data_IF_197141789468
#
_entry.id   IF_197141789468
#
_cell.length_a   1.000
_cell.length_b   1.000
_cell.length_c   1.000
_cell.angle_alpha   90.00
_cell.angle_beta   90.00
_cell.angle_gamma   90.00
#
_symmetry.space_group_name_H-M   'P 1'
#
loop_
_entity.id
_entity.type
_entity.pdbx_description
1 polymer ?
#
# COMPACT_ATOMS: atom_id res chain seq x y z
N UNK A 1 19.70 2.68 17.91
CA UNK A 1 18.63 1.56 18.08
C UNK A 1 17.54 2.60 18.31
N UNK A 2 17.28 1.42 16.49
CA UNK A 2 15.53 1.61 17.10
C UNK A 2 14.49 0.84 17.53
N UNK A 3 13.92 1.12 18.54
CA UNK A 3 13.06 0.13 19.29
C UNK A 3 12.15 -1.40 18.78
N UNK A 4 11.75 -2.52 18.95
CA UNK A 4 11.34 -3.35 18.43
C UNK A 4 9.96 -2.73 17.69
N UNK A 5 8.95 -1.93 18.05
CA UNK A 5 7.69 -1.18 17.57
C UNK A 5 7.91 -0.37 16.17
N UNK A 6 9.54 0.03 16.49
CA UNK A 6 9.61 1.27 15.34
C UNK A 6 10.11 0.00 14.07
N UNK A 7 10.70 -0.64 14.48
CA UNK A 7 11.24 -1.98 13.15
C UNK A 7 9.59 -2.52 12.72
N UNK A 8 9.25 -2.74 13.63
CA UNK A 8 7.45 -3.68 13.41
C UNK A 8 6.72 -2.94 12.47
N UNK A 9 6.79 -1.64 12.73
CA UNK A 9 6.22 -0.59 11.95
C UNK A 9 6.77 -0.49 10.84
N UNK A 10 8.21 -0.57 10.60
CA UNK A 10 8.63 -0.37 9.20
C UNK A 10 8.62 -1.51 8.37
N UNK A 11 8.74 -2.95 8.99
CA UNK A 11 8.47 -3.96 8.43
C UNK A 11 6.68 -3.83 8.10
N UNK A 12 6.17 -3.87 8.85
CA UNK A 12 4.51 -3.33 8.21
C UNK A 12 4.40 -2.69 7.04
N UNK A 13 4.69 -1.16 7.01
CA UNK A 13 5.15 0.00 6.02
C UNK A 13 5.47 -0.99 4.98
N UNK A 14 6.54 -1.15 4.78
CA UNK A 14 7.56 -1.75 3.34
C UNK A 14 6.64 -2.54 2.53
N UNK A 15 5.97 -3.62 2.98
CA UNK A 15 5.12 -4.84 2.58
C UNK A 15 3.62 -3.85 1.71
N UNK A 16 3.35 -3.24 2.57
CA UNK A 16 2.01 -2.51 2.20
C UNK A 16 1.80 -1.68 1.28
N UNK A 17 3.27 -0.95 1.45
CA UNK A 17 3.56 0.61 0.56
C UNK A 17 3.99 -0.23 -1.24
N UNK A 18 5.03 -1.56 -1.27
CA UNK A 18 5.20 -2.17 -2.25
C UNK A 18 3.72 -3.04 -2.90
N UNK A 19 3.11 -3.60 -1.83
CA UNK A 19 1.46 -4.10 -2.50
C UNK A 19 0.86 -2.67 -3.00
N UNK A 20 0.64 -1.66 -2.49
CA UNK A 20 -0.13 -0.40 -3.04
C UNK A 20 0.34 -0.27 -4.23
N UNK A 21 1.49 -0.15 -4.51
CA UNK A 21 2.42 0.64 -5.48
C UNK A 21 1.67 -0.13 -6.79
N UNK A 22 1.52 -1.73 -6.52
CA UNK A 22 1.07 -3.07 -7.63
C UNK A 22 -0.30 -2.57 -7.63
N UNK A 23 -0.99 -2.68 -6.58
CA UNK A 23 -2.61 -1.93 -6.85
C UNK A 23 -2.88 -1.20 -7.65
N UNK A 24 -2.05 0.56 -7.21
CA UNK A 24 -2.51 1.76 -8.27
C UNK A 24 -2.34 1.36 -9.37
N UNK A 25 -1.43 0.70 -9.84
CA UNK A 25 -1.50 0.32 -11.81
C UNK A 25 -2.55 -0.93 -11.95
N UNK A 26 -2.38 -1.54 -10.84
CA UNK A 26 -3.83 -2.75 -11.30
C UNK A 26 -4.98 -2.31 -11.32
N UNK A 27 -5.47 -0.76 -10.73
CA UNK A 27 -6.34 0.23 -10.67
C UNK A 27 -6.24 0.75 -12.16
N UNK A 28 -5.27 1.68 -12.43
CA UNK A 28 -4.67 2.64 -13.51
C UNK A 28 -5.28 1.83 -14.97
N UNK A 29 -4.62 0.20 -14.77
CA UNK A 29 -4.96 -0.37 -15.77
C UNK A 29 -6.51 -1.33 -15.99
N UNK A 30 -7.19 -1.16 -14.65
CA UNK A 30 -8.42 -1.98 -14.79
C UNK A 30 -8.82 -0.54 -15.13
N UNK A 31 -9.31 1.03 -15.42
CA UNK A 31 -9.99 1.89 -15.93
C UNK A 31 -9.04 1.98 -17.23
N UNK A 32 -7.96 1.56 -17.72
CA UNK A 32 -7.30 1.47 -19.17
C UNK A 32 -8.11 0.44 -19.90
N UNK A 33 -8.38 -0.22 -19.29
CA UNK A 33 -8.73 -1.11 -19.52
C UNK A 33 -10.79 -1.45 -20.02
N UNK A 34 -11.44 -0.32 -19.11
CA UNK A 34 -12.66 -0.09 -19.40
C UNK A 34 -13.20 -1.47 -18.68
N UNK A 35 -12.17 -2.12 -17.48
CA UNK A 35 -13.28 -2.85 -16.55
C UNK A 35 -14.72 -2.34 -16.04
N UNK A 36 -15.52 -3.13 -15.87
CA UNK A 36 -16.95 -2.77 -14.97
C UNK A 36 -16.81 -2.08 -13.67
N UNK A 37 -17.77 -0.78 -13.52
CA UNK A 37 -17.24 0.35 -12.63
C UNK A 37 -17.30 -0.64 -11.00
N UNK A 38 -18.21 -1.62 -11.01
CA UNK A 38 -18.01 -2.06 -9.68
C UNK A 38 -17.32 -2.75 -9.45
N UNK A 39 -16.42 -3.76 -10.34
CA UNK A 39 -14.93 -4.28 -9.96
C UNK A 39 -14.09 -3.02 -9.81
N UNK A 40 -13.92 -1.75 -10.43
CA UNK A 40 -12.97 -0.67 -10.14
C UNK A 40 -13.52 -0.08 -8.64
N UNK A 41 -14.83 -0.20 -8.41
CA UNK A 41 -15.10 0.86 -6.92
C UNK A 41 -14.40 0.01 -5.81
N UNK A 42 -14.65 -1.33 -5.95
CA UNK A 42 -14.58 -2.65 -4.70
C UNK A 42 -12.82 -2.87 -4.78
N UNK A 43 -11.70 -2.68 -5.93
CA UNK A 43 -10.72 -2.38 -5.62
C UNK A 43 -9.79 -1.29 -5.19
N UNK A 44 -10.65 0.01 -5.28
CA UNK A 44 -10.49 1.28 -4.85
C UNK A 44 -11.00 1.44 -3.18
N UNK A 45 -12.11 1.02 -3.24
CA UNK A 45 -12.16 0.64 -1.48
C UNK A 45 -11.32 -0.17 -0.74
N UNK A 46 -11.01 -1.12 -1.15
CA UNK A 46 -10.73 -2.35 -0.80
C UNK A 46 -8.73 -1.34 -0.37
N UNK A 47 -8.01 -0.66 -1.40
CA UNK A 47 -6.97 0.02 -1.49
C UNK A 47 -7.23 0.78 -0.38
N UNK A 48 -8.10 2.15 -0.58
CA UNK A 48 -8.70 2.71 0.65
C UNK A 48 -8.37 2.30 2.23
N UNK A 49 -8.89 1.00 2.51
CA UNK A 49 -8.79 0.36 3.81
C UNK A 49 -7.72 -0.17 4.12
N UNK A 50 -6.87 -0.73 3.10
CA UNK A 50 -5.43 -1.16 3.43
C UNK A 50 -4.79 0.39 3.83
N UNK A 51 -4.81 1.39 2.69
CA UNK A 51 -4.15 2.74 3.50
C UNK A 51 -4.81 3.00 5.17
N UNK A 52 -5.65 2.78 5.20
CA UNK A 52 -6.51 3.50 6.63
C UNK A 52 -5.75 2.49 7.53
N UNK A 53 -5.94 0.86 7.61
CA UNK A 53 -5.57 0.17 8.15
C UNK A 53 -3.86 0.39 8.20
N UNK A 54 -2.69 0.94 7.38
CA UNK A 54 -1.35 1.05 7.43
C UNK A 54 -1.19 2.48 8.18
N UNK A 55 -2.55 3.51 8.37
CA UNK A 55 -2.68 5.10 8.87
C UNK A 55 -2.51 4.79 10.65
N UNK A 56 -3.48 3.50 10.56
CA UNK A 56 -3.85 3.57 12.43
C UNK A 56 -2.78 2.82 13.30
N UNK A 57 -1.99 1.79 12.17
CA UNK A 57 -0.58 1.03 13.05
C UNK A 57 0.61 1.60 12.76
N UNK A 58 0.68 3.71 11.90
CA UNK A 58 1.55 4.45 13.08
C UNK A 58 0.58 5.43 13.89
N UNK A 59 -0.60 5.13 13.98
CA UNK A 59 -0.99 6.11 14.82
C UNK A 59 -0.37 6.23 16.55
N UNK A 60 0.25 4.76 16.88
CA UNK A 60 0.53 5.15 18.28
C UNK A 60 1.65 5.85 18.18
N UNK A 61 2.65 5.92 17.37
CA UNK A 61 4.12 5.71 17.11
C UNK A 61 3.83 7.63 17.25
N UNK A 62 5.80 7.75 17.71
CA UNK A 62 6.02 9.24 17.45
C UNK A 62 5.83 9.53 16.69
N UNK A 63 4.63 10.68 16.59
CA UNK A 63 4.65 11.43 15.69
C UNK A 63 5.91 12.78 14.61
N UNK A 64 7.02 13.05 15.81
CA UNK A 64 8.33 13.60 14.88
C UNK A 64 8.61 12.99 13.61
N UNK A 65 8.42 11.67 13.45
CA UNK A 65 9.12 10.62 12.97
C UNK A 65 8.52 10.15 11.73
N UNK A 66 7.14 9.71 12.30
CA UNK A 66 5.92 9.34 11.40
C UNK A 66 5.00 10.18 10.89
N UNK A 67 4.59 11.32 11.82
CA UNK A 67 3.61 11.48 11.33
C UNK A 67 3.18 12.41 9.70
N UNK A 68 4.32 12.71 9.21
CA UNK A 68 4.00 12.96 8.07
C UNK A 68 3.60 11.81 7.20
N UNK A 69 4.46 10.30 7.15
CA UNK A 69 4.22 9.28 6.31
C UNK A 69 2.56 8.51 6.68
N UNK A 70 2.39 9.46 7.54
CA UNK A 70 0.77 8.78 8.26
C UNK A 70 -0.10 9.59 7.83
N UNK A 71 0.11 10.89 7.53
CA UNK A 71 -0.33 12.06 7.18
C UNK A 71 -0.55 11.39 5.34
N UNK A 72 0.72 11.00 4.48
CA UNK A 72 0.82 10.41 3.08
C UNK A 72 -0.37 9.27 3.51
N UNK A 73 -0.47 8.37 4.48
CA UNK A 73 -1.44 7.34 4.26
C UNK A 73 -2.69 7.21 4.19
N UNK A 74 -3.15 8.39 5.26
CA UNK A 74 -4.52 9.52 5.54
C UNK A 74 -5.23 9.66 4.49
N UNK A 75 -3.88 10.34 3.38
CA UNK A 75 -4.47 11.23 2.18
C UNK A 75 -4.74 10.12 1.10
N UNK A 76 -3.91 9.24 0.95
CA UNK A 76 -4.74 7.98 -0.34
C UNK A 76 -5.73 7.41 0.07
N UNK A 77 -6.06 6.87 1.48
CA UNK A 77 -6.99 6.34 1.88
C UNK A 77 -8.49 7.06 1.90
N UNK A 78 -8.05 8.41 1.62
CA UNK A 78 -9.24 9.13 1.78
C UNK A 78 -9.53 9.36 0.45
N UNK A 79 -8.40 9.57 -0.62
CA UNK A 79 -8.32 9.93 -2.17
C UNK A 79 -8.92 8.89 -2.72
N UNK A 80 -8.53 7.54 -2.25
CA UNK A 80 -9.37 5.89 -3.18
C UNK A 80 -10.33 5.76 -2.52
N UNK A 81 -10.84 5.92 -1.28
CA UNK A 81 -12.27 5.96 -0.89
C UNK A 81 -13.41 6.90 -2.11
N UNK A 82 -13.00 8.17 -2.67
CA UNK A 82 -13.65 9.03 -3.19
C UNK A 82 -13.51 8.38 -4.66
N UNK A 83 -12.53 7.57 -4.68
CA UNK A 83 -12.51 6.96 -5.96
C UNK A 83 -14.00 5.79 -6.39
N UNK A 84 -14.09 4.99 -4.90
CA UNK A 84 -14.77 4.23 -4.80
C UNK A 84 -15.84 4.41 -4.93
N UNK A 85 -16.87 5.27 -4.45
CA UNK A 85 -17.66 6.15 -4.44
C UNK A 85 -18.04 6.57 -5.86
N UNK A 86 -16.64 7.12 -7.03
CA UNK A 86 -17.23 7.82 -7.87
C UNK A 86 -17.56 6.41 -9.01
N UNK A 87 -17.11 5.27 -8.75
CA UNK A 87 -17.06 4.02 -9.71
C UNK A 87 -18.73 3.23 -9.03
N UNK A 88 -19.05 3.54 -7.45
CA UNK A 88 -19.73 2.66 -7.31
C UNK A 88 -20.94 3.49 -7.80
N UNK A 89 -20.71 5.12 -7.93
CA UNK A 89 -22.28 6.01 -8.27
C UNK A 89 -22.03 5.84 -9.89
N UNK A 90 -21.43 5.24 -10.16
CA UNK A 90 -21.44 5.46 -12.22
C UNK A 90 -22.24 3.61 -12.60
N UNK A 91 -22.12 2.74 -11.10
CA UNK A 91 -22.11 1.44 -11.07
C UNK A 91 -24.11 1.31 -10.77
N UNK A 92 -24.42 2.23 -9.85
CA UNK A 92 -25.45 2.11 -9.71
C UNK A 92 -26.40 2.72 -10.50
N UNK A 93 -25.63 3.83 -11.48
CA UNK A 93 -26.74 4.81 -12.46
C UNK A 93 -26.85 3.70 -13.61
N UNK A 94 -26.12 2.49 -13.84
CA UNK A 94 -26.43 1.32 -14.69
C UNK A 94 -27.16 0.27 -14.58
N UNK A 95 -27.52 0.60 -13.06
CA UNK A 95 -28.61 -0.46 -12.38
C UNK A 95 -30.11 0.53 -12.10
N UNK A 96 -30.11 1.39 -12.78
CA UNK A 96 -31.11 2.35 -12.89
C UNK A 96 -31.20 3.35 -11.64
N UNK A 97 -30.16 2.78 -10.60
CA UNK A 97 -30.52 3.46 -9.15
C UNK A 97 -29.83 5.24 -9.23
N UNK A 98 -30.83 5.93 -9.80
CA UNK A 98 -30.17 7.48 -9.76
C UNK A 98 -29.84 7.74 -8.88
N UNK A 99 -31.28 7.95 -8.05
CA UNK A 99 -31.27 8.10 -6.43
C UNK A 99 -29.80 7.95 -5.58
N UNK A 100 -29.72 6.85 -5.54
CA UNK A 100 -28.06 6.30 -4.69
C UNK A 100 -27.29 6.74 -5.35
N UNK A 101 -26.71 6.96 -6.77
CA UNK A 101 -25.79 6.99 -7.51
C UNK A 101 -25.30 8.98 -7.32
N UNK A 102 -26.23 9.37 -7.17
CA UNK A 102 -26.19 10.67 -6.93
C UNK A 102 -25.49 10.95 -5.63
N UNK A 103 -26.12 10.39 -4.70
CA UNK A 103 -25.39 10.31 -3.16
C UNK A 103 -24.48 10.17 -3.21
N UNK A 104 -23.91 8.42 -3.92
CA UNK A 104 -22.33 8.42 -3.74
C UNK A 104 -21.58 9.42 -4.18
N UNK A 105 -21.86 9.82 -5.29
CA UNK A 105 -21.52 10.85 -6.25
C UNK A 105 -21.12 11.83 -4.95
N UNK A 106 -21.75 12.45 -4.33
CA UNK A 106 -21.88 13.61 -3.42
C UNK A 106 -20.94 12.93 -2.46
N UNK A 107 -20.90 11.81 -1.30
CA UNK A 107 -20.06 11.04 -0.82
C UNK A 107 -18.11 11.47 -1.24
N UNK A 108 -18.42 11.11 -2.79
CA UNK A 108 -17.16 11.19 -3.51
C UNK A 108 -16.83 12.39 -3.61
N UNK A 109 -17.54 13.48 -3.82
CA UNK A 109 -17.23 14.84 -4.28
C UNK A 109 -16.51 15.63 -2.34
N UNK A 110 -17.08 14.69 -1.51
CA UNK A 110 -16.98 15.57 0.15
C UNK A 110 -15.72 14.68 0.73
N UNK A 111 -15.56 13.50 0.25
CA UNK A 111 -14.14 12.67 0.16
C UNK A 111 -12.99 13.24 -0.54
N UNK A 112 -13.16 13.43 -2.20
CA UNK A 112 -12.37 14.41 -2.65
C UNK A 112 -11.72 15.44 -2.12
N UNK A 113 -12.93 16.64 -1.32
CA UNK A 113 -12.58 17.81 -0.88
C UNK A 113 -11.38 17.47 0.21
N UNK A 114 -12.16 16.93 1.69
CA UNK A 114 -11.05 16.32 2.27
C UNK A 114 -9.62 16.06 2.13
N UNK A 115 -9.77 15.01 0.97
CA UNK A 115 -8.19 15.23 0.60
C UNK A 115 -7.63 15.92 0.30
N UNK A 116 -7.98 16.95 -0.79
CA UNK A 116 -7.56 18.12 -1.03
C UNK A 116 -6.88 19.04 0.41
N UNK A 117 -8.19 19.15 1.06
CA UNK A 117 -7.29 20.00 2.50
C UNK A 117 -6.12 18.86 3.37
N UNK A 118 -6.50 17.62 3.12
CA UNK A 118 -5.39 16.92 4.01
C UNK A 118 -4.02 16.78 3.10
N UNK A 119 -3.79 17.08 1.61
CA UNK A 119 -2.81 17.11 0.76
C UNK A 119 -2.40 18.48 1.04
N UNK A 120 -2.87 19.52 1.85
CA UNK A 120 -2.14 21.06 1.48
C UNK A 120 -1.80 20.88 3.28
N UNK A 121 -1.94 20.32 4.02
CA UNK A 121 -1.57 20.02 5.27
C UNK A 121 0.10 18.96 4.91
N UNK A 122 -0.13 17.82 4.55
CA UNK A 122 1.23 16.88 4.14
C UNK A 122 2.14 18.00 3.39
N UNK A 123 1.70 18.22 2.56
CA UNK A 123 2.94 19.70 1.96
C UNK A 123 3.83 20.67 3.02
N UNK A 124 3.05 21.14 3.84
CA UNK A 124 3.59 22.07 4.61
C UNK A 124 3.84 21.04 5.75
N UNK A 125 3.80 19.92 5.85
CA UNK A 125 4.74 19.05 7.01
C UNK A 125 6.02 18.73 6.78
N UNK A 126 7.02 19.17 7.77
CA UNK A 126 8.23 18.81 8.18
C UNK A 126 8.32 17.10 8.27
N UNK A 127 9.45 16.20 7.50
CA UNK A 127 9.74 15.14 7.70
C UNK A 127 10.84 14.31 7.07
N UNK A 128 10.91 13.14 7.40
CA UNK A 128 11.70 12.07 6.45
C UNK A 128 11.02 12.01 5.13
N UNK A 129 12.07 12.57 3.97
CA UNK A 129 11.98 12.26 2.58
C UNK A 129 11.46 13.80 1.24
N UNK A 130 11.50 13.75 0.30
CA UNK A 130 11.33 14.76 -0.21
C UNK A 130 9.74 15.19 -0.24
N UNK A 131 9.51 16.06 -0.60
CA UNK A 131 7.84 16.87 -0.84
C UNK A 131 7.17 16.50 -1.96
N UNK A 132 6.59 15.29 -2.18
CA UNK A 132 5.61 14.99 -3.24
C UNK A 132 4.64 15.87 -3.30
N UNK A 133 4.45 16.59 -4.41
CA UNK A 133 3.87 17.42 -5.14
C UNK A 133 2.30 16.74 -5.45
N UNK A 134 1.80 15.71 -4.65
CA UNK A 134 0.39 14.87 -4.75
C UNK A 134 -0.66 15.78 -5.39
N UNK A 135 -0.54 16.78 -5.38
CA UNK A 135 -1.69 17.48 -6.00
C UNK A 135 -1.66 18.27 -7.45
N UNK A 136 -0.22 17.77 -8.15
CA UNK A 136 0.01 17.86 -9.37
C UNK A 136 0.19 16.69 -10.20
N UNK A 137 -0.30 15.79 -9.00
CA UNK A 137 -0.31 14.46 -10.24
C UNK A 137 -1.26 13.95 -11.01
N UNK A 138 -1.20 13.73 -12.41
CA UNK A 138 -2.28 13.55 -13.30
C UNK A 138 -3.52 12.81 -12.51
N UNK A 139 -3.03 11.75 -11.68
CA UNK A 139 -4.29 10.76 -11.51
C UNK A 139 -5.37 11.66 -10.02
N UNK A 140 -4.63 12.71 -9.67
CA UNK A 140 -5.30 13.33 -8.56
C UNK A 140 -5.88 14.85 -9.21
N UNK A 141 -5.72 15.39 -10.05
CA UNK A 141 -6.19 16.09 -11.16
C UNK A 141 -7.23 15.99 -12.04
N UNK A 142 -7.26 14.27 -12.22
CA UNK A 142 -8.08 13.72 -13.38
C UNK A 142 -9.30 13.13 -12.49
N UNK A 143 -9.74 12.97 -11.12
CA UNK A 143 -10.06 12.72 -10.50
C UNK A 143 -11.57 13.50 -10.37
N UNK A 144 -11.23 14.87 -9.57
CA UNK A 144 -12.44 16.40 -9.85
C UNK A 144 -13.15 16.10 -10.92
N UNK A 145 -12.66 16.00 -12.57
CA UNK A 145 -13.59 16.22 -12.92
C UNK A 145 -14.58 15.08 -13.61
N UNK A 146 -13.88 13.84 -12.99
CA UNK A 146 -14.75 12.68 -13.54
C UNK A 146 -15.70 12.75 -12.58
N UNK A 147 -15.87 13.15 -11.24
CA UNK A 147 -16.66 13.30 -10.12
C UNK A 147 -17.80 14.13 -10.54
N UNK A 148 -17.35 15.36 -10.94
CA UNK A 148 -18.38 16.52 -11.31
C UNK A 148 -19.12 16.08 -12.75
N UNK A 149 -18.28 15.47 -13.56
CA UNK A 149 -19.04 15.22 -15.12
C UNK A 149 -20.25 13.83 -14.69
N UNK A 150 -19.87 12.74 -13.62
CA UNK A 150 -20.62 12.06 -13.40
C UNK A 150 -21.89 12.75 -12.68
N UNK A 151 -21.72 13.15 -11.55
CA UNK A 151 -22.60 13.57 -10.86
C UNK A 151 -23.62 14.43 -11.55
N UNK A 152 -23.26 15.79 -12.67
CA UNK A 152 -24.02 16.63 -12.96
C UNK A 152 -24.91 15.55 -14.49
N UNK A 153 -24.52 14.49 -14.68
CA UNK A 153 -24.91 13.75 -15.66
C UNK A 153 -26.45 12.65 -14.54
N UNK A 154 -25.76 12.15 -13.30
CA UNK A 154 -26.80 11.34 -12.56
C UNK A 154 -27.97 12.67 -12.32
N UNK A 155 -27.73 13.58 -11.87
CA UNK A 155 -28.93 14.77 -11.64
C UNK A 155 -29.45 14.90 -12.94
N UNK A 156 -29.00 15.26 -13.91
CA UNK A 156 -29.69 15.62 -15.25
C UNK A 156 -30.94 14.30 -15.76
N UNK A 157 -29.96 13.14 -15.18
CA UNK A 157 -31.06 12.08 -15.74
C UNK A 157 -31.94 11.68 -14.43
N UNK A 158 -31.53 12.27 -13.00
CA UNK A 158 -32.87 12.05 -12.42
C UNK A 158 -33.90 13.01 -11.82
N UNK A 159 -33.73 14.20 -12.48
CA UNK A 159 -34.34 15.30 -12.82
C UNK A 159 -35.21 15.10 -14.33
N UNK A 160 -35.03 14.16 -14.97
CA UNK A 160 -36.07 14.01 -16.22
C UNK A 160 -36.43 12.87 -16.76
N UNK A 161 -35.96 11.84 -16.18
CA UNK A 161 -36.29 10.47 -16.65
C UNK A 161 -36.34 9.54 -15.00
N UNK A 162 -35.89 9.81 -13.90
CA UNK A 162 -35.78 8.89 -12.86
C UNK A 162 -36.80 9.16 -11.91
N UNK A 163 -37.08 10.71 -11.01
CA UNK A 163 -37.29 11.21 -10.47
C UNK A 163 -37.47 10.43 -9.13
N UNK A 164 -36.35 9.81 -8.99
CA UNK A 164 -36.14 8.63 -7.55
C UNK A 164 -35.20 10.04 -6.59
N UNK A 165 -35.77 9.63 -4.92
CA UNK A 165 -35.73 10.46 -3.59
C UNK A 165 -33.92 10.14 -3.62
N UNK A 166 -33.29 11.16 -3.64
CA UNK A 166 -32.05 10.90 -3.12
C UNK A 166 -32.02 10.60 -1.86
N UNK A 167 -31.17 9.39 -1.39
CA UNK A 167 -30.79 8.54 0.16
C UNK A 167 -30.07 10.26 1.15
N UNK A 168 -30.45 9.93 2.30
CA UNK A 168 -29.23 10.59 3.37
C UNK A 168 -28.25 9.74 3.68
N UNK A 169 -28.24 8.69 3.73
CA UNK A 169 -26.80 7.96 4.09
C UNK A 169 -26.23 7.46 2.59
N UNK A 170 -24.95 7.38 2.72
CA UNK A 170 -24.06 6.64 1.60
C UNK A 170 -24.54 5.91 1.05
N UNK A 171 -24.87 4.87 -0.05
CA UNK A 171 -24.85 3.74 0.14
C UNK A 171 -23.38 2.77 0.39
N UNK A 172 -23.65 1.42 0.84
CA UNK A 172 -22.42 0.83 1.39
C UNK A 172 -21.90 0.31 0.01
N UNK A 173 -20.71 -0.11 0.26
CA UNK A 173 -19.63 0.29 -0.81
C UNK A 173 -18.97 -1.81 -0.78
N UNK A 174 -19.59 -2.18 -1.99
CA UNK A 174 -19.27 -3.64 -1.94
C UNK A 174 -17.93 -3.99 -1.27
N UNK A 175 -17.55 -5.22 -0.69
CA UNK A 175 -16.36 -5.43 -0.20
C UNK A 175 -15.76 -6.08 -1.09
N UNK A 176 -16.10 -7.10 -1.95
CA UNK A 176 -15.30 -8.42 -2.91
C UNK A 176 -14.60 -7.78 -4.41
N UNK A 177 -13.94 -7.28 -4.25
CA UNK A 177 -13.29 -7.60 -5.49
C UNK A 177 -12.50 -9.09 -5.92
N UNK A 178 -13.45 -9.61 -6.94
CA UNK A 178 -13.57 -10.87 -7.04
C UNK A 178 -11.73 -11.49 -7.59
N UNK A 179 -11.32 -10.37 -8.46
CA UNK A 179 -10.03 -10.38 -9.20
C UNK A 179 -9.34 -9.62 -8.68
N UNK A 180 -8.11 -9.26 -9.31
CA UNK A 180 -7.27 -8.37 -9.16
C UNK A 180 -6.12 -7.87 -7.62
N UNK A 181 -6.37 -8.58 -6.42
CA UNK A 181 -6.28 -8.64 -5.46
C UNK A 181 -4.69 -9.21 -5.63
N UNK A 182 -3.56 -8.41 -5.37
CA UNK A 182 -1.81 -8.54 -5.50
C UNK A 182 -1.87 -9.78 -4.23
N UNK A 183 -1.19 -10.42 -4.30
CA UNK A 183 -0.62 -11.40 -3.06
C UNK A 183 0.80 -10.89 -2.76
N UNK A 184 1.53 -10.97 -1.81
CA UNK A 184 2.49 -10.74 -1.67
C UNK A 184 3.18 -11.96 -2.14
N UNK A 185 4.54 -12.23 -3.28
CA UNK A 185 5.14 -13.12 -3.73
C UNK A 185 5.83 -13.77 -2.65
N UNK A 186 5.90 -14.81 -2.28
CA UNK A 186 7.09 -15.74 -1.38
C UNK A 186 8.43 -15.50 -1.64
N UNK A 187 9.13 -14.29 -0.76
CA UNK A 187 10.83 -14.66 -1.24
C UNK A 187 11.49 -15.87 -0.27
N UNK A 188 12.30 -16.78 -1.05
CA UNK A 188 13.06 -17.83 -0.70
C UNK A 188 14.24 -16.78 -0.47
N UNK A 189 14.85 -17.04 0.60
CA UNK A 189 16.90 -17.00 0.76
C UNK A 189 17.62 -17.71 -0.25
N UNK A 190 18.53 -17.59 -0.73
CA UNK A 190 19.45 -18.39 -1.50
C UNK A 190 19.97 -19.43 -0.41
N UNK A 191 20.39 -20.30 -1.22
CA UNK A 191 21.25 -21.50 -0.54
C UNK A 191 22.36 -21.09 0.28
N UNK A 192 22.81 -21.14 1.49
CA UNK A 192 24.27 -20.81 1.97
C UNK A 192 25.21 -21.11 0.91
N UNK A 193 26.06 -19.89 1.00
CA UNK A 193 27.41 -20.06 0.09
C UNK A 193 27.87 -21.43 0.49
N UNK A 194 28.36 -22.44 -0.76
CA UNK A 194 29.37 -23.40 -0.03
C UNK A 194 30.49 -23.12 0.09
N UNK A 195 31.47 -21.72 0.21
CA UNK A 195 32.63 -21.29 1.14
C UNK A 195 32.00 -21.34 2.81
N UNK A 196 31.01 -20.91 3.01
CA UNK A 196 30.58 -21.31 4.06
C UNK A 196 30.03 -22.82 4.64
N UNK A 197 31.35 -23.44 5.10
CA UNK A 197 31.61 -24.70 5.68
C UNK A 197 31.92 -24.99 6.98
N UNK A 198 31.70 -26.63 7.75
CA UNK A 198 32.11 -26.22 9.49
C UNK A 198 33.17 -26.05 9.50
N UNK A 199 34.60 -26.06 8.41
CA UNK A 199 35.80 -25.53 8.85
C UNK A 199 36.08 -23.85 8.83
N UNK A 200 35.46 -23.30 7.74
CA UNK A 200 35.51 -22.14 7.89
C UNK A 200 34.63 -21.13 9.19
N UNK A 201 33.71 -21.92 9.76
CA UNK A 201 32.45 -21.71 10.95
C UNK A 201 33.72 -22.02 12.42
N UNK A 202 34.60 -23.01 12.44
CA UNK A 202 35.45 -23.52 12.95
C UNK A 202 36.62 -22.35 13.49
N UNK A 203 36.99 -21.58 12.27
CA UNK A 203 38.08 -20.23 12.22
C UNK A 203 37.43 -19.49 12.62
N UNK A 204 36.21 -19.01 12.93
CA UNK A 204 35.56 -17.79 13.75
C UNK A 204 35.59 -17.97 15.29
N UNK A 205 36.03 -19.22 16.03
CA UNK A 205 35.91 -19.04 17.31
C UNK A 205 37.28 -18.15 17.78
N UNK A 206 36.63 -17.47 18.59
CA UNK A 206 37.74 -16.35 19.20
C UNK A 206 37.66 -17.30 20.48
N UNK A 207 39.03 -17.61 21.03
CA UNK A 207 38.89 -18.50 22.68
C UNK A 207 38.53 -17.18 23.69
N UNK A 208 37.69 -17.76 24.61
CA UNK A 208 37.70 -16.88 25.48
C UNK A 208 39.07 -16.85 26.27
N UNK A 209 39.51 -15.11 26.05
CA UNK A 209 40.76 -15.26 26.72
C UNK A 209 41.36 -16.58 28.18
N UNK A 210 42.10 -17.19 27.30
CA UNK A 210 43.06 -18.26 28.56
C UNK A 210 42.76 -19.83 27.85
N UNK A 211 42.60 -19.66 26.40
CA UNK A 211 41.96 -21.07 26.12
C UNK A 211 43.26 -21.94 24.98
N UNK A 212 44.02 -22.71 24.92
CA UNK A 212 44.66 -23.16 23.99
C UNK A 212 44.61 -23.29 22.36
N UNK A 213 46.15 -22.47 21.36
CA UNK A 213 45.28 -23.16 20.54
C UNK A 213 45.12 -23.91 19.37
N UNK A 214 43.46 -24.16 18.84
CA UNK A 214 42.95 -24.91 17.84
C UNK A 214 43.55 -25.48 16.72
N UNK A 215 44.74 -24.98 16.62
CA UNK A 215 45.53 -25.64 15.42
C UNK A 215 45.77 -27.51 16.31
N UNK A 216 46.06 -27.53 17.48
CA UNK A 216 46.28 -29.01 18.29
C UNK A 216 44.97 -29.58 18.55
N UNK A 217 44.00 -29.60 17.83
CA UNK A 217 42.34 -30.57 18.50
C UNK A 217 42.60 -31.70 17.51
N UNK A 218 42.39 -32.63 17.93
CA UNK A 218 42.58 -34.31 16.81
C UNK A 218 41.35 -34.01 15.71
N UNK A 219 40.27 -32.74 15.69
CA UNK A 219 39.79 -33.49 14.57
C UNK A 219 40.59 -32.23 13.21
N UNK A 220 41.53 -31.55 13.66
CA UNK A 220 42.12 -30.67 12.36
C UNK A 220 43.46 -31.44 11.82
N UNK A 221 44.08 -32.35 12.59
CA UNK A 221 45.24 -33.53 12.26
C UNK A 221 44.57 -34.20 11.10
N UNK A 222 43.23 -34.42 11.43
CA UNK A 222 42.46 -35.97 10.58
C UNK A 222 41.81 -35.34 9.16
N UNK A 223 42.10 -34.23 8.95
CA UNK A 223 41.97 -33.15 8.02
C UNK A 223 42.90 -32.80 7.10
N UNK A 224 44.10 -32.33 7.86
CA UNK A 224 44.57 -32.33 7.40
C UNK A 224 45.82 -33.72 6.00
N UNK A 225 45.43 -34.58 6.22
CA UNK A 225 46.29 -35.58 5.80
C UNK A 225 45.83 -36.01 4.43
N UNK A 226 44.42 -35.53 3.91
CA UNK A 226 43.88 -35.96 2.41
C UNK A 226 43.79 -35.06 1.13
N UNK A 227 44.67 -33.66 1.58
CA UNK A 227 44.62 -33.04 0.30
C UNK A 227 45.99 -32.83 -0.51
N UNK A 228 46.01 -33.08 -1.95
CA UNK A 228 47.06 -33.76 -2.77
C UNK A 228 47.87 -32.39 -2.99
N UNK A 229 49.11 -32.30 -3.21
CA UNK A 229 50.15 -31.28 -3.28
C UNK A 229 49.28 -29.86 -4.30
N UNK A 230 49.59 -29.22 -4.49
CA UNK A 230 49.29 -28.01 -5.12
C UNK A 230 50.42 -27.97 -6.10
N UNK A 231 50.69 -27.94 -7.18
CA UNK A 231 51.51 -27.80 -8.11
C UNK A 231 51.58 -26.13 -8.58
N UNK A 232 53.12 -25.83 -8.29
CA UNK A 232 52.99 -24.56 -8.97
C UNK A 232 53.37 -23.88 -10.09
#
# INVERSE_FOLDING_TARGET
FFSYLELLGVLMFVPISLHHTAISVTIGRAIEMKHAPGLISALAHETSKMYTSAADSLASLEASKFGRWRKFLILKAVFYLSYAYCYAGENLLAQEKCGDAIRALQESHKCYQDAVHICKQYSSMKGPGSAAKIDQHLFFRKLAPLVKRTLDKCERENGFIFHQKVPQDAPELELRATYGLVSPEEFQMPPHDKAWNPVVYAAFYVQPSGAGDPANSKAAVKAEGDLPPVQE
#
